data_IF_365144246579
#
_entry.id   IF_365144246579
#
_cell.length_a   1.000
_cell.length_b   1.000
_cell.length_c   1.000
_cell.angle_alpha   90.00
_cell.angle_beta   90.00
_cell.angle_gamma   90.00
#
_symmetry.space_group_name_H-M   'P 1'
#
loop_
_entity.id
_entity.type
_entity.pdbx_description
1 polymer ?
#
# COMPACT_ATOMS: atom_id res chain seq x y z
N UNK A 1 -32.91 -97.37 -17.43
CA UNK A 1 -33.03 -96.34 -16.75
C UNK A 1 -33.26 -95.06 -17.50
N UNK A 2 -34.03 -94.72 -17.21
CA UNK A 2 -34.76 -93.46 -17.81
C UNK A 2 -34.75 -92.29 -17.33
N UNK A 3 -34.16 -91.12 -17.01
CA UNK A 3 -34.12 -89.77 -16.42
C UNK A 3 -35.12 -88.72 -16.69
N UNK A 4 -36.14 -88.26 -16.47
CA UNK A 4 -36.71 -87.81 -16.89
C UNK A 4 -36.70 -85.94 -16.08
N UNK A 5 -36.27 -85.43 -17.10
CA UNK A 5 -36.21 -83.91 -16.33
C UNK A 5 -36.93 -83.29 -17.67
N UNK A 6 -38.43 -82.27 -16.89
CA UNK A 6 -39.42 -81.50 -17.15
C UNK A 6 -38.56 -80.15 -17.42
N UNK A 7 -39.16 -79.70 -18.64
CA UNK A 7 -38.39 -77.90 -18.68
C UNK A 7 -39.33 -76.72 -17.93
N UNK A 8 -38.58 -76.11 -17.41
CA UNK A 8 -39.03 -74.75 -16.50
C UNK A 8 -39.65 -73.93 -17.29
N UNK A 9 -40.61 -73.28 -16.74
CA UNK A 9 -41.93 -72.52 -17.22
C UNK A 9 -41.07 -70.91 -17.41
N UNK A 10 -41.09 -70.56 -18.50
CA UNK A 10 -40.70 -68.83 -18.55
C UNK A 10 -41.12 -68.04 -17.55
N UNK A 11 -40.18 -66.88 -17.16
CA UNK A 11 -40.38 -66.04 -16.46
C UNK A 11 -41.41 -65.08 -17.30
N UNK A 12 -42.16 -64.14 -17.31
CA UNK A 12 -43.11 -63.32 -17.79
C UNK A 12 -41.55 -61.87 -17.90
N UNK A 13 -41.64 -61.22 -18.68
CA UNK A 13 -40.61 -59.94 -18.66
C UNK A 13 -41.06 -58.91 -17.43
N UNK A 14 -40.78 -58.86 -16.99
CA UNK A 14 -40.79 -57.05 -16.10
C UNK A 14 -40.69 -55.62 -16.68
N UNK A 15 -41.83 -55.35 -16.41
CA UNK A 15 -41.70 -53.70 -17.66
C UNK A 15 -40.63 -52.96 -16.77
N UNK A 16 -40.25 -52.14 -17.16
CA UNK A 16 -39.24 -51.72 -17.36
C UNK A 16 -39.39 -49.71 -17.04
N UNK A 17 -39.39 -49.42 -15.97
CA UNK A 17 -39.47 -48.44 -15.47
C UNK A 17 -39.44 -46.99 -16.62
N UNK A 18 -40.00 -46.35 -16.17
CA UNK A 18 -40.14 -44.93 -17.47
C UNK A 18 -39.06 -44.33 -17.06
N UNK A 19 -38.45 -43.44 -17.39
CA UNK A 19 -37.13 -42.87 -17.38
C UNK A 19 -37.81 -41.78 -16.56
N UNK A 20 -37.43 -41.16 -15.63
CA UNK A 20 -38.24 -40.30 -14.66
C UNK A 20 -37.23 -38.92 -15.71
N UNK A 21 -37.82 -37.88 -16.52
CA UNK A 21 -36.93 -37.06 -16.61
C UNK A 21 -36.02 -36.11 -15.41
N UNK A 22 -34.97 -35.62 -15.64
CA UNK A 22 -34.05 -35.08 -14.57
C UNK A 22 -35.46 -33.66 -14.15
N UNK A 23 -35.40 -33.99 -13.08
CA UNK A 23 -36.63 -32.62 -12.31
C UNK A 23 -35.57 -31.02 -12.46
N UNK A 24 -35.63 -30.40 -13.29
CA UNK A 24 -34.93 -29.32 -13.85
C UNK A 24 -34.80 -28.12 -12.12
N UNK A 25 -34.01 -28.35 -11.16
CA UNK A 25 -34.65 -27.60 -9.95
C UNK A 25 -34.30 -26.06 -10.48
N UNK A 26 -35.63 -25.24 -10.26
CA UNK A 26 -35.84 -23.98 -10.59
C UNK A 26 -34.70 -23.54 -10.15
N UNK A 27 -33.41 -23.04 -10.63
CA UNK A 27 -33.15 -22.18 -9.96
C UNK A 27 -33.43 -20.96 -9.58
N UNK A 28 -33.23 -20.53 -8.39
CA UNK A 28 -33.88 -19.43 -7.74
C UNK A 28 -33.31 -17.87 -8.32
N UNK A 29 -34.30 -17.24 -8.55
CA UNK A 29 -34.43 -15.97 -9.96
C UNK A 29 -33.12 -14.86 -8.98
N UNK A 30 -31.61 -15.36 -9.55
CA UNK A 30 -30.69 -14.49 -9.81
C UNK A 30 -31.21 -12.83 -8.84
N UNK A 31 -31.09 -12.39 -8.48
CA UNK A 31 -31.37 -10.90 -7.49
C UNK A 31 -30.50 -10.22 -8.75
N UNK A 32 -30.77 -9.50 -10.04
CA UNK A 32 -29.98 -8.67 -11.16
C UNK A 32 -29.90 -7.73 -10.32
N UNK A 33 -28.80 -7.17 -9.32
CA UNK A 33 -27.66 -6.43 -8.50
C UNK A 33 -28.62 -4.94 -10.24
N UNK A 34 -28.88 -3.80 -9.87
CA UNK A 34 -29.22 -3.05 -10.57
C UNK A 34 -28.08 -2.89 -11.28
N UNK A 35 -27.48 -2.72 -12.25
CA UNK A 35 -26.28 -1.52 -12.53
C UNK A 35 -26.15 -0.25 -12.62
N UNK A 36 -25.08 0.43 -11.79
CA UNK A 36 -24.95 1.84 -11.15
C UNK A 36 -25.51 2.29 -12.27
N UNK A 37 -26.77 3.54 -12.18
CA UNK A 37 -26.32 4.64 -13.17
C UNK A 37 -24.97 5.62 -13.55
N UNK A 38 -24.69 5.00 -14.48
CA UNK A 38 -23.43 6.02 -15.17
C UNK A 38 -24.22 7.55 -15.63
N UNK A 39 -23.30 8.56 -15.35
CA UNK A 39 -23.34 9.54 -15.72
C UNK A 39 -21.86 10.10 -16.21
N UNK A 40 -21.47 9.69 -17.46
CA UNK A 40 -20.55 9.68 -17.79
C UNK A 40 -19.14 8.94 -17.25
N UNK A 41 -18.49 9.67 -16.72
CA UNK A 41 -17.10 8.94 -15.44
C UNK A 41 -17.64 8.60 -14.27
N UNK A 42 -18.83 9.01 -14.21
CA UNK A 42 -19.17 9.22 -12.71
C UNK A 42 -20.35 8.21 -12.35
N UNK A 43 -20.16 6.93 -11.38
CA UNK A 43 -21.34 6.77 -10.92
C UNK A 43 -22.06 7.32 -10.45
N UNK A 44 -23.72 7.33 -10.42
CA UNK A 44 -24.98 7.98 -9.47
C UNK A 44 -25.67 6.75 -8.51
N UNK A 45 -24.37 5.45 -8.11
CA UNK A 45 -25.54 4.72 -7.25
C UNK A 45 -24.18 3.17 -7.50
N UNK A 46 -24.77 1.99 -6.66
CA UNK A 46 -23.50 1.22 -6.33
C UNK A 46 -23.15 1.62 -4.49
N UNK A 47 -23.68 0.51 -3.85
CA UNK A 47 -22.87 0.70 -2.43
C UNK A 47 -21.29 1.02 -2.24
N UNK A 48 -20.46 2.23 -1.83
CA UNK A 48 -19.00 1.50 -1.29
C UNK A 48 -19.20 0.15 -0.32
N UNK A 49 -18.00 -0.12 -0.14
CA UNK A 49 -17.56 -0.76 1.21
C UNK A 49 -17.47 -0.21 2.60
N UNK A 50 -18.50 -0.21 3.16
CA UNK A 50 -18.79 0.58 4.29
C UNK A 50 -18.14 0.03 5.12
N UNK A 51 -17.79 -1.38 5.66
CA UNK A 51 -16.43 -1.84 6.42
C UNK A 51 -14.87 -0.79 6.24
N UNK A 52 -14.65 -0.88 4.48
CA UNK A 52 -13.66 -0.29 4.42
C UNK A 52 -13.69 1.48 4.38
N UNK A 53 -14.59 2.00 4.83
CA UNK A 53 -14.83 3.45 4.70
C UNK A 53 -14.52 3.61 6.35
N UNK A 54 -15.43 2.71 7.01
CA UNK A 54 -15.15 2.90 8.37
C UNK A 54 -13.99 2.95 9.26
N UNK A 55 -13.09 1.33 8.86
CA UNK A 55 -11.69 1.30 9.03
C UNK A 55 -10.64 2.41 8.33
N UNK A 56 -10.78 3.22 7.69
CA UNK A 56 -9.78 4.03 7.13
C UNK A 56 -10.71 5.37 7.92
N UNK A 57 -11.50 5.89 7.96
CA UNK A 57 -12.02 6.55 9.06
C UNK A 57 -11.46 6.61 10.42
N UNK A 58 -11.59 5.37 11.03
CA UNK A 58 -11.27 5.36 12.30
C UNK A 58 -9.48 5.31 12.35
N UNK A 59 -8.58 5.16 11.14
CA UNK A 59 -7.44 4.74 11.35
C UNK A 59 -6.66 6.22 11.19
N UNK A 60 -7.22 7.22 10.48
CA UNK A 60 -7.80 8.76 10.20
C UNK A 60 -7.88 9.54 11.57
N UNK A 61 -8.93 9.14 12.34
CA UNK A 61 -8.95 9.57 13.73
C UNK A 61 -7.92 9.50 14.41
N UNK A 62 -7.45 8.11 14.56
CA UNK A 62 -6.57 7.87 15.52
C UNK A 62 -4.65 8.31 15.11
N UNK A 63 -5.00 8.31 14.07
CA UNK A 63 -3.61 8.62 13.68
C UNK A 63 -3.20 10.29 13.75
N UNK A 64 -4.42 11.31 13.44
CA UNK A 64 -4.66 12.37 13.57
C UNK A 64 -4.28 12.79 14.84
N UNK A 65 -4.64 11.70 16.06
CA UNK A 65 -4.96 11.79 17.30
C UNK A 65 -3.14 11.41 17.74
N UNK A 66 -2.95 10.74 17.82
CA UNK A 66 -1.39 10.37 17.86
C UNK A 66 -0.43 11.40 17.04
N UNK A 67 -0.47 11.78 15.78
CA UNK A 67 0.16 12.71 15.34
C UNK A 67 0.24 14.35 16.11
N UNK A 68 -1.43 14.62 16.58
CA UNK A 68 -1.12 15.76 17.22
C UNK A 68 -0.36 15.61 18.82
N UNK A 69 -0.89 14.72 19.53
CA UNK A 69 0.40 14.18 21.00
C UNK A 69 1.70 14.28 20.70
N UNK A 70 2.01 13.51 19.63
CA UNK A 70 3.35 13.63 19.08
C UNK A 70 4.40 14.95 18.63
N UNK A 71 3.16 15.79 18.33
CA UNK A 71 3.87 16.95 17.30
C UNK A 71 3.76 18.45 18.31
N UNK A 72 2.69 18.26 19.70
CA UNK A 72 2.35 19.68 20.52
C UNK A 72 3.47 20.11 20.53
N UNK A 73 4.87 19.39 21.61
CA UNK A 73 5.67 20.28 21.87
C UNK A 73 6.53 20.77 20.77
N UNK A 74 6.74 19.70 20.05
CA UNK A 74 7.58 20.43 18.69
C UNK A 74 7.26 21.65 17.92
N UNK A 75 5.63 21.46 17.77
CA UNK A 75 5.14 22.93 16.63
C UNK A 75 4.79 24.03 17.80
N UNK A 76 4.61 24.33 19.08
CA UNK A 76 5.21 25.04 20.17
C UNK A 76 6.71 25.89 20.01
N UNK A 77 7.66 24.95 20.13
CA UNK A 77 8.94 25.81 19.54
C UNK A 77 9.09 26.26 18.29
N UNK A 78 8.29 25.41 17.57
CA UNK A 78 8.91 25.48 15.69
C UNK A 78 8.13 26.46 15.06
N UNK A 79 6.72 27.00 15.54
CA UNK A 79 5.93 28.06 15.33
C UNK A 79 5.48 29.48 16.26
N UNK A 80 6.78 29.74 16.82
CA UNK A 80 6.36 31.31 17.83
C UNK A 80 5.24 30.85 19.39
N UNK A 81 5.06 29.56 19.28
CA UNK A 81 4.75 29.03 20.31
C UNK A 81 2.99 28.58 20.05
N UNK A 82 2.30 28.19 18.39
CA UNK A 82 1.59 27.91 18.35
C UNK A 82 1.95 26.33 18.53
N UNK A 83 1.00 25.57 19.24
CA UNK A 83 1.43 24.31 19.64
C UNK A 83 0.54 23.69 18.75
N UNK A 84 -0.70 24.20 17.98
CA UNK A 84 -1.22 23.18 16.84
C UNK A 84 -1.02 23.70 15.47
N UNK A 85 0.44 24.16 15.04
CA UNK A 85 -0.29 24.54 13.73
C UNK A 85 0.26 23.12 12.61
N UNK A 86 0.85 22.41 13.37
CA UNK A 86 1.36 20.71 12.79
C UNK A 86 -0.13 20.19 12.39
N UNK A 87 -0.91 20.26 13.05
CA UNK A 87 -2.19 19.38 13.65
C UNK A 87 -3.90 19.99 12.68
N UNK A 88 -3.00 21.66 12.60
CA UNK A 88 -3.84 22.22 11.78
C UNK A 88 -4.07 22.11 9.93
N UNK A 89 -2.63 21.99 10.03
CA UNK A 89 -2.04 21.66 8.53
C UNK A 89 -2.51 19.98 8.37
N UNK A 90 -2.12 19.14 8.98
CA UNK A 90 -2.56 17.98 8.85
C UNK A 90 -3.89 17.63 8.66
N UNK A 91 -4.93 18.49 9.35
CA UNK A 91 -6.53 18.33 9.28
C UNK A 91 -6.92 18.86 8.24
N UNK A 92 -6.49 20.04 7.84
CA UNK A 92 -6.21 20.16 6.36
C UNK A 92 -6.85 19.67 5.36
N UNK A 93 -5.37 19.34 5.63
CA UNK A 93 -4.81 17.49 4.28
C UNK A 93 -5.76 16.81 4.08
N UNK A 94 -6.09 16.23 5.74
CA UNK A 94 -7.32 15.42 5.97
C UNK A 94 -8.66 16.11 5.58
N UNK A 95 -9.13 16.63 5.50
CA UNK A 95 -10.43 16.94 4.63
C UNK A 95 -10.22 17.14 3.34
N UNK A 96 -9.23 17.57 2.58
CA UNK A 96 -9.31 17.87 1.40
C UNK A 96 -8.71 16.47 0.86
N UNK A 97 -8.00 15.65 1.18
CA UNK A 97 -7.78 13.89 1.39
C UNK A 97 -9.43 13.15 1.51
N UNK A 98 -9.84 13.32 2.38
CA UNK A 98 -11.98 12.59 2.33
C UNK A 98 -12.23 13.39 1.34
N UNK A 99 -12.65 14.25 0.88
CA UNK A 99 -13.26 14.89 -0.79
C UNK A 99 -12.69 14.60 -1.10
N UNK A 100 -11.15 13.87 -1.63
CA UNK A 100 -11.00 13.57 -2.89
C UNK A 100 -11.37 12.33 -2.64
N UNK A 101 -10.97 11.54 -2.11
CA UNK A 101 -11.52 10.09 -1.82
C UNK A 101 -12.90 9.83 -1.99
N UNK A 102 -13.97 10.77 -1.72
CA UNK A 102 -15.18 10.60 -2.29
C UNK A 102 -15.34 10.90 -3.43
N UNK A 103 -14.70 11.92 -4.41
CA UNK A 103 -15.16 12.21 -5.42
C UNK A 103 -14.10 11.16 -6.35
N UNK A 104 -13.01 10.36 -6.16
CA UNK A 104 -12.34 9.37 -6.95
C UNK A 104 -13.35 8.00 -6.63
N UNK A 105 -13.87 7.74 -5.79
CA UNK A 105 -14.33 6.35 -5.15
C UNK A 105 -15.61 6.60 -6.05
N UNK A 106 -16.23 7.84 -6.62
CA UNK A 106 -17.41 7.81 -7.65
C UNK A 106 -17.00 7.98 -9.05
N UNK A 107 -15.92 7.86 -9.09
CA UNK A 107 -15.43 7.83 -10.79
C UNK A 107 -15.21 6.43 -10.93
N UNK A 108 -15.58 5.80 -11.90
CA UNK A 108 -14.96 4.54 -12.48
C UNK A 108 -13.82 4.38 -12.56
N UNK A 109 -13.09 3.60 -11.85
CA UNK A 109 -11.67 2.85 -11.98
C UNK A 109 -11.41 2.64 -13.18
N UNK A 110 -12.07 2.19 -14.58
CA UNK A 110 -11.61 1.43 -15.64
C UNK A 110 -11.22 2.41 -16.38
N UNK A 111 -11.26 3.84 -16.05
CA UNK A 111 -11.28 5.13 -16.65
C UNK A 111 -9.51 5.15 -16.86
N UNK A 112 -8.71 4.42 -15.94
CA UNK A 112 -7.47 4.49 -15.91
C UNK A 112 -6.77 3.02 -16.73
N UNK A 113 -7.84 2.34 -17.14
CA UNK A 113 -7.66 1.24 -18.55
C UNK A 113 -8.04 2.38 -20.16
N UNK A 114 -8.04 3.40 -20.09
CA UNK A 114 -8.37 3.97 -21.66
C UNK A 114 -6.73 4.04 -21.83
N UNK A 115 -7.17 4.02 -23.68
CA UNK A 115 -6.19 3.72 -24.30
C UNK A 115 -6.20 4.82 -25.39
N UNK A 116 -5.20 5.37 -25.45
CA UNK A 116 -5.34 6.19 -27.08
C UNK A 116 -3.94 5.38 -27.99
N UNK A 117 -4.19 5.43 -29.45
CA UNK A 117 -3.88 4.97 -30.16
C UNK A 117 -2.80 5.63 -31.17
N UNK A 118 -2.20 7.05 -30.47
CA UNK A 118 -1.24 7.38 -31.02
C UNK A 118 -0.17 6.99 -32.08
N UNK A 119 0.07 7.32 -33.42
CA UNK A 119 0.34 7.23 -33.99
C UNK A 119 2.14 7.42 -33.85
N UNK A 120 3.11 6.93 -33.30
CA UNK A 120 4.41 7.16 -32.68
C UNK A 120 5.13 6.82 -34.13
N UNK A 121 6.38 7.21 -34.47
CA UNK A 121 7.60 6.53 -35.80
C UNK A 121 6.80 5.39 -36.80
N UNK A 122 5.88 5.91 -37.40
CA UNK A 122 5.02 5.22 -38.33
C UNK A 122 4.52 4.02 -37.84
N UNK A 123 4.46 3.96 -35.87
CA UNK A 123 3.81 2.56 -35.68
C UNK A 123 2.65 3.24 -34.74
N UNK A 124 1.27 2.47 -35.34
CA UNK A 124 0.25 2.83 -34.00
C UNK A 124 0.85 1.95 -32.13
N UNK A 125 0.89 2.64 -31.56
CA UNK A 125 1.07 2.40 -30.03
C UNK A 125 -0.33 1.86 -29.80
N UNK A 126 -0.69 1.52 -28.86
CA UNK A 126 -1.76 1.52 -27.58
C UNK A 126 -0.85 2.32 -26.30
N UNK A 127 -1.18 3.37 -25.63
CA UNK A 127 -0.69 4.05 -25.25
C UNK A 127 -1.38 4.14 -23.91
N UNK A 128 -2.23 3.67 -22.79
CA UNK A 128 -3.00 3.38 -21.24
C UNK A 128 -2.52 4.85 -20.58
N UNK A 129 -3.45 5.13 -20.05
CA UNK A 129 -3.40 6.19 -19.35
C UNK A 129 -2.67 6.05 -17.84
N UNK A 130 -2.22 4.96 -17.39
CA UNK A 130 -1.81 4.23 -16.65
C UNK A 130 -0.05 4.41 -17.08
N UNK A 131 0.15 4.44 -18.43
CA UNK A 131 1.85 4.94 -19.00
C UNK A 131 1.97 6.26 -19.04
N UNK A 132 0.62 7.17 -19.11
CA UNK A 132 1.31 8.73 -18.89
C UNK A 132 1.62 9.28 -17.33
N UNK A 133 0.47 8.49 -16.47
CA UNK A 133 0.56 8.56 -15.32
C UNK A 133 2.26 8.15 -14.51
N UNK A 134 2.14 7.28 -14.75
CA UNK A 134 3.69 6.24 -14.53
C UNK A 134 5.15 7.57 -14.79
N UNK A 135 4.95 7.62 -16.22
CA UNK A 135 6.47 8.61 -16.82
C UNK A 135 5.86 9.66 -16.32
N UNK A 136 4.73 10.37 -16.42
CA UNK A 136 4.38 11.65 -15.62
C UNK A 136 5.40 12.10 -13.49
N UNK A 137 4.66 10.67 -13.60
CA UNK A 137 5.03 10.75 -11.86
C UNK A 137 6.62 10.20 -11.39
N UNK A 138 7.35 9.78 -12.42
CA UNK A 138 8.63 9.59 -12.66
C UNK A 138 9.48 10.66 -12.90
N UNK A 139 9.12 11.33 -13.91
CA UNK A 139 9.54 12.79 -14.60
C UNK A 139 9.44 14.21 -13.32
N UNK A 140 8.31 14.02 -12.85
CA UNK A 140 8.29 14.52 -11.39
C UNK A 140 9.17 14.43 -10.38
N UNK A 141 9.22 12.99 -10.05
CA UNK A 141 10.72 12.33 -9.20
C UNK A 141 11.83 13.10 -9.63
N UNK A 142 12.16 12.79 -10.69
CA UNK A 142 13.20 13.03 -11.26
C UNK A 142 13.38 14.53 -11.06
N UNK A 143 12.41 15.53 -11.22
CA UNK A 143 12.79 16.88 -11.00
C UNK A 143 13.25 17.53 -9.40
N UNK A 144 13.15 16.35 -8.40
CA UNK A 144 13.87 16.57 -7.30
C UNK A 144 15.18 16.86 -7.25
N UNK A 145 16.02 15.58 -8.19
CA UNK A 145 17.26 15.93 -8.34
C UNK A 145 17.90 17.48 -8.68
N UNK A 146 17.46 18.45 -9.42
CA UNK A 146 18.19 19.65 -9.44
C UNK A 146 17.29 20.44 -8.41
N UNK A 147 15.78 20.56 -8.35
CA UNK A 147 14.98 21.41 -8.10
C UNK A 147 14.61 21.22 -6.33
N UNK A 148 15.09 20.28 -5.79
CA UNK A 148 14.73 19.59 -4.93
C UNK A 148 15.18 20.14 -3.18
N UNK A 149 14.64 20.59 -2.71
CA UNK A 149 15.01 20.86 -1.15
C UNK A 149 14.77 19.69 -0.03
N UNK A 150 15.65 19.99 1.12
CA UNK A 150 15.87 18.84 2.52
C UNK A 150 15.03 19.51 3.72
N UNK A 151 14.58 18.74 4.11
CA UNK A 151 13.79 19.51 5.39
C UNK A 151 14.96 19.53 7.01
N UNK A 152 15.93 19.32 6.33
CA UNK A 152 17.09 19.03 7.47
C UNK A 152 18.21 19.60 6.54
N UNK A 153 18.88 20.54 7.69
CA UNK A 153 19.80 21.46 6.88
C UNK A 153 21.16 20.51 6.57
N UNK A 154 21.75 20.39 4.98
CA UNK A 154 22.56 19.67 5.04
C UNK A 154 21.78 17.65 4.41
N UNK A 155 20.81 17.96 4.66
CA UNK A 155 20.20 16.49 4.94
C UNK A 155 19.73 15.82 2.93
N UNK A 156 19.55 15.01 2.87
CA UNK A 156 19.11 14.36 1.62
C UNK A 156 18.01 15.51 0.78
N UNK A 157 18.29 16.00 -0.42
CA UNK A 157 17.30 16.33 -1.03
C UNK A 157 15.91 15.68 -1.91
N UNK A 158 14.75 15.67 -1.15
CA UNK A 158 13.19 14.39 -1.39
C UNK A 158 12.57 15.39 -1.87
N UNK A 159 12.08 16.27 -1.53
CA UNK A 159 11.54 17.35 -1.30
C UNK A 159 10.93 18.32 -2.46
N UNK A 160 10.06 18.74 -2.93
CA UNK A 160 9.57 20.36 -3.97
C UNK A 160 9.03 20.76 -3.26
N UNK A 161 9.71 22.47 -3.10
CA UNK A 161 8.54 23.58 -2.66
C UNK A 161 7.14 23.91 -3.53
N UNK A 162 6.28 23.98 -2.73
CA UNK A 162 5.05 24.19 -3.52
C UNK A 162 4.95 25.76 -2.61
N UNK A 163 4.87 26.71 -3.14
CA UNK A 163 4.70 28.15 -2.74
C UNK A 163 3.18 27.95 -2.00
N UNK A 164 3.04 28.68 -0.81
CA UNK A 164 1.93 28.57 -0.11
C UNK A 164 1.58 27.06 0.52
N UNK A 165 1.69 26.41 0.11
CA UNK A 165 1.28 24.58 0.59
C UNK A 165 2.51 24.20 1.43
N UNK A 166 3.25 24.65 0.82
CA UNK A 166 4.73 23.79 2.00
C UNK A 166 5.55 23.23 0.94
N UNK A 167 5.93 21.52 1.33
CA UNK A 167 6.98 21.01 0.78
C UNK A 167 5.77 19.56 -0.02
N UNK A 168 6.09 18.97 -0.79
CA UNK A 168 5.82 17.93 -1.41
C UNK A 168 6.75 17.00 -1.77
N UNK A 169 6.16 15.78 -1.64
CA UNK A 169 7.36 14.51 -1.68
C UNK A 169 6.37 13.93 -3.16
N UNK A 170 7.14 13.77 -4.39
CA UNK A 170 7.04 13.47 -5.08
C UNK A 170 6.68 11.95 -5.67
N UNK A 171 8.08 11.32 -4.85
CA UNK A 171 7.98 9.66 -4.29
C UNK A 171 6.87 8.99 -4.23
N UNK A 172 5.48 9.95 -3.60
CA UNK A 172 4.12 9.45 -2.91
C UNK A 172 3.57 9.07 -4.56
N UNK A 173 3.31 10.19 -5.24
CA UNK A 173 2.85 9.91 -6.22
C UNK A 173 3.65 8.53 -7.25
N UNK A 174 5.04 8.29 -7.35
CA UNK A 174 5.17 7.75 -8.34
C UNK A 174 5.24 6.34 -7.79
N UNK A 175 4.49 5.94 -6.35
CA UNK A 175 4.11 4.50 -5.71
C UNK A 175 3.15 4.31 -5.95
N UNK A 176 2.09 5.53 -6.43
CA UNK A 176 0.21 5.25 -7.06
C UNK A 176 0.59 5.26 -8.49
N UNK A 177 1.57 5.24 -8.99
CA UNK A 177 1.77 5.51 -10.84
C UNK A 177 2.46 3.82 -10.90
N UNK A 178 2.88 3.52 -9.94
CA UNK A 178 3.96 1.99 -10.23
C UNK A 178 3.00 1.12 -9.88
N UNK A 179 1.77 1.32 -8.43
CA UNK A 179 0.91 0.55 -8.41
C UNK A 179 -0.64 0.25 -9.65
N UNK A 180 -0.92 1.50 -9.98
CA UNK A 180 -1.98 1.45 -11.89
C UNK A 180 -0.98 0.75 -12.47
N UNK A 181 -0.04 0.98 -12.76
CA UNK A 181 0.73 0.64 -14.24
C UNK A 181 0.89 -0.90 -13.85
N UNK A 182 1.27 -1.29 -12.68
CA UNK A 182 1.88 -3.03 -12.55
C UNK A 182 0.16 -3.39 -12.85
N UNK A 183 -0.82 -2.90 -11.94
CA UNK A 183 -2.46 -3.43 -12.11
C UNK A 183 -2.48 -3.76 -13.27
N UNK A 184 -2.36 -2.63 -14.38
CA UNK A 184 -2.55 -2.57 -16.25
C UNK A 184 -1.60 -3.50 -16.75
N UNK A 185 -0.37 -2.98 -16.41
CA UNK A 185 0.51 -4.49 -17.13
C UNK A 185 0.12 -5.70 -17.02
N UNK A 186 -0.23 -6.22 -15.50
CA UNK A 186 -0.17 -7.43 -15.22
C UNK A 186 -1.58 -7.99 -15.62
N UNK A 187 -2.34 -7.52 -15.82
CA UNK A 187 -3.90 -7.50 -16.48
C UNK A 187 -4.28 -7.64 -17.81
N UNK A 188 -3.17 -6.91 -18.49
CA UNK A 188 -3.02 -7.05 -20.35
C UNK A 188 -2.66 -8.30 -20.18
N UNK A 189 -0.82 -8.74 -19.50
CA UNK A 189 -0.01 -9.85 -19.93
C UNK A 189 -0.13 -11.07 -19.28
N UNK A 190 -1.71 -11.15 -18.39
CA UNK A 190 -1.82 -12.28 -17.24
C UNK A 190 -1.12 -13.95 -18.02
N UNK A 191 -1.86 -14.33 -19.21
CA UNK A 191 -1.47 -15.35 -19.54
C UNK A 191 -0.18 -15.89 -20.04
N UNK A 192 0.95 -14.54 -20.04
CA UNK A 192 2.14 -14.50 -20.53
C UNK A 192 3.23 -14.22 -19.29
N UNK A 193 2.24 -14.07 -17.75
CA UNK A 193 3.15 -13.40 -16.67
C UNK A 193 4.47 -14.95 -16.41
N UNK A 194 3.98 -16.24 -17.12
CA UNK A 194 4.79 -17.19 -16.43
C UNK A 194 6.34 -17.14 -17.11
N UNK A 195 6.44 -16.09 -18.56
CA UNK A 195 7.68 -16.48 -19.30
C UNK A 195 8.36 -14.91 -18.68
N UNK A 196 9.91 -15.13 -18.88
CA UNK A 196 10.58 -14.71 -18.34
C UNK A 196 11.14 -13.21 -18.57
N UNK A 197 10.81 -12.83 -20.08
CA UNK A 197 10.54 -12.04 -21.01
C UNK A 197 9.53 -10.49 -20.19
N UNK A 198 8.21 -11.15 -20.24
CA UNK A 198 7.07 -10.67 -19.69
C UNK A 198 7.06 -10.92 -17.90
N UNK A 199 7.08 -11.57 -17.80
CA UNK A 199 6.39 -11.70 -16.13
C UNK A 199 8.21 -11.04 -15.20
N UNK A 200 9.42 -11.04 -15.55
CA UNK A 200 10.37 -10.69 -14.88
C UNK A 200 11.06 -9.26 -15.99
N UNK A 201 11.47 -9.99 -17.05
CA UNK A 201 12.39 -8.52 -18.04
C UNK A 201 12.22 -7.04 -18.02
N UNK A 202 10.64 -7.12 -18.65
CA UNK A 202 10.30 -6.09 -19.09
C UNK A 202 9.72 -4.89 -17.87
N UNK A 203 9.19 -5.49 -17.07
CA UNK A 203 8.89 -5.19 -15.53
C UNK A 203 9.97 -4.39 -15.23
N UNK A 204 10.99 -5.62 -15.21
CA UNK A 204 12.41 -4.90 -14.34
C UNK A 204 13.05 -4.16 -15.04
N UNK A 205 12.97 -3.33 -15.96
CA UNK A 205 13.97 -2.64 -16.93
C UNK A 205 13.09 -1.03 -16.34
N UNK A 206 11.44 -1.75 -16.37
CA UNK A 206 11.56 -0.02 -15.80
C UNK A 206 11.51 -0.16 -14.50
N UNK A 207 11.35 -0.73 -13.90
CA UNK A 207 11.51 -0.78 -12.38
C UNK A 207 13.28 -0.34 -11.83
N UNK A 208 14.28 -0.80 -12.80
CA UNK A 208 15.28 -0.36 -12.55
C UNK A 208 15.68 1.19 -12.86
N UNK A 209 14.86 1.96 -13.43
CA UNK A 209 15.05 3.33 -14.12
C UNK A 209 14.43 3.71 -12.88
N UNK A 210 13.24 3.24 -12.13
CA UNK A 210 12.63 3.87 -10.76
C UNK A 210 14.06 3.56 -9.90
N UNK A 211 14.43 2.91 -9.73
CA UNK A 211 15.50 2.18 -9.07
C UNK A 211 16.46 3.36 -9.16
N UNK A 212 17.23 3.67 -10.45
CA UNK A 212 17.64 4.49 -10.44
C UNK A 212 17.99 6.40 -10.14
N UNK A 213 16.46 6.69 -10.24
CA UNK A 213 15.80 8.09 -9.79
C UNK A 213 15.92 8.12 -8.53
N UNK A 214 15.50 7.31 -8.14
CA UNK A 214 15.55 6.91 -6.30
C UNK A 214 17.41 7.27 -5.47
N UNK A 215 17.60 6.52 -6.26
CA UNK A 215 18.97 6.54 -5.69
C UNK A 215 19.84 7.27 -5.82
N UNK A 216 19.75 8.23 -6.98
CA UNK A 216 20.09 9.45 -6.80
C UNK A 216 19.57 10.74 -6.11
N UNK A 217 18.33 10.15 -5.36
CA UNK A 217 17.78 11.07 -4.51
C UNK A 217 17.80 10.80 -2.53
N UNK A 218 19.34 9.72 -2.68
CA UNK A 218 18.95 9.02 -1.25
C UNK A 218 17.97 8.91 -0.55
N UNK A 219 17.04 8.37 -1.53
CA UNK A 219 16.18 7.89 -0.85
C UNK A 219 15.37 6.27 -0.65
N UNK A 220 15.93 5.68 0.26
CA UNK A 220 16.22 4.19 0.36
C UNK A 220 15.07 3.65 0.30
N UNK A 221 14.32 4.21 1.81
CA UNK A 221 12.92 3.58 2.15
C UNK A 221 11.62 3.74 1.57
N UNK A 222 11.83 5.19 0.56
CA UNK A 222 10.82 4.71 -0.93
C UNK A 222 10.96 3.08 -2.18
N UNK A 223 12.70 3.47 -1.82
CA UNK A 223 12.52 2.54 -2.68
C UNK A 223 11.90 1.38 -2.02
N UNK A 224 12.82 0.67 -1.24
CA UNK A 224 12.39 -0.37 -0.42
C UNK A 224 10.83 -0.61 -0.77
N UNK A 225 10.32 0.43 0.36
CA UNK A 225 8.59 -0.25 -0.13
C UNK A 225 8.46 -0.52 -1.46
N UNK A 226 8.66 0.20 -2.70
CA UNK A 226 8.14 -0.01 -4.11
C UNK A 226 8.81 -0.91 -4.57
N UNK A 227 10.21 -1.29 -3.94
CA UNK A 227 10.35 -3.18 -4.38
C UNK A 227 9.62 -3.70 -3.86
N UNK A 228 8.87 -4.03 -2.71
CA UNK A 228 8.55 -4.79 -1.90
C UNK A 228 6.76 -4.57 -2.54
N UNK A 229 6.24 -4.01 -3.11
CA UNK A 229 4.99 -3.92 -3.77
C UNK A 229 5.12 -4.31 -5.06
N UNK A 230 6.04 -3.95 -5.94
CA UNK A 230 6.83 -4.50 -7.09
C UNK A 230 6.80 -5.98 -6.90
N UNK A 231 7.67 -6.33 -6.13
CA UNK A 231 7.93 -7.81 -5.89
C UNK A 231 6.87 -9.41 -5.81
N UNK A 232 5.87 -8.18 -4.39
CA UNK A 232 4.45 -9.15 -4.22
C UNK A 232 3.62 -8.96 -5.23
N UNK A 233 3.60 -7.27 -6.05
CA UNK A 233 2.49 -7.73 -7.03
C UNK A 233 2.75 -8.53 -8.45
N UNK A 234 4.44 -8.92 -9.01
CA UNK A 234 4.69 -9.62 -9.55
C UNK A 234 3.80 -11.34 -9.28
N UNK A 235 4.15 -11.57 -8.15
CA UNK A 235 3.77 -12.30 -7.29
C UNK A 235 2.55 -13.08 -7.47
N UNK A 236 1.71 -12.24 -6.90
CA UNK A 236 0.33 -12.16 -7.42
C UNK A 236 -0.39 -12.14 -8.29
N UNK A 237 0.42 -11.64 -9.56
CA UNK A 237 -0.20 -11.86 -10.87
C UNK A 237 1.03 -12.60 -11.32
N UNK A 238 0.98 -13.75 -10.81
CA UNK A 238 1.26 -15.28 -11.53
C UNK A 238 2.66 -15.55 -12.45
N UNK A 239 3.34 -14.21 -11.75
CA UNK A 239 5.07 -14.56 -12.25
C UNK A 239 5.71 -16.16 -11.74
N UNK A 240 6.82 -16.42 -12.52
CA UNK A 240 7.20 -18.06 -11.79
C UNK A 240 8.07 -17.54 -10.15
N UNK A 241 7.68 -18.17 -9.63
CA UNK A 241 8.60 -17.88 -8.64
C UNK A 241 10.03 -17.94 -8.72
N UNK A 242 10.71 -18.90 -9.28
CA UNK A 242 12.01 -19.02 -9.59
C UNK A 242 12.49 -16.91 -10.38
N UNK A 243 11.72 -16.60 -10.95
CA UNK A 243 12.44 -15.27 -11.02
C UNK A 243 12.18 -14.32 -9.77
N UNK A 244 11.16 -14.69 -9.37
CA UNK A 244 11.49 -13.71 -7.70
C UNK A 244 12.26 -14.08 -7.06
N UNK A 245 12.62 -15.06 -6.77
CA UNK A 245 14.19 -15.46 -6.24
C UNK A 245 15.39 -15.12 -6.66
N UNK A 246 15.39 -14.71 -8.08
CA UNK A 246 16.41 -13.95 -9.18
C UNK A 246 16.41 -12.89 -8.52
N UNK A 247 15.21 -12.26 -8.42
CA UNK A 247 15.32 -10.84 -8.07
C UNK A 247 15.91 -10.47 -6.45
N UNK A 248 14.77 -11.75 -5.74
CA UNK A 248 15.43 -11.37 -4.01
C UNK A 248 16.87 -11.57 -4.16
N UNK A 249 17.61 -12.80 -4.87
CA UNK A 249 19.08 -12.35 -5.21
C UNK A 249 19.63 -11.39 -5.19
N UNK A 250 19.04 -11.07 -6.77
CA UNK A 250 19.78 -9.52 -6.98
C UNK A 250 19.41 -8.34 -5.95
N UNK A 251 18.79 -8.15 -5.57
CA UNK A 251 18.56 -7.43 -4.30
C UNK A 251 19.50 -7.64 -3.04
N UNK A 252 19.32 -8.91 -2.94
CA UNK A 252 20.69 -9.29 -1.64
C UNK A 252 21.70 -8.65 -1.74
N UNK A 253 22.36 -9.33 -2.79
CA UNK A 253 23.36 -8.96 -3.59
C UNK A 253 24.01 -7.17 -3.56
N UNK A 254 22.47 -6.90 -4.24
CA UNK A 254 23.28 -5.48 -4.02
C UNK A 254 23.15 -4.77 -2.93
N UNK A 255 22.41 -5.15 -1.97
CA UNK A 255 22.69 -4.18 -0.67
C UNK A 255 23.99 -5.13 -0.27
N UNK A 256 24.61 -6.23 -0.30
CA UNK A 256 26.05 -6.54 0.21
C UNK A 256 26.98 -5.73 -0.34
N UNK A 257 26.95 -5.86 -1.64
CA UNK A 257 27.59 -4.64 -2.51
C UNK A 257 27.68 -3.24 -1.95
N UNK A 258 26.38 -2.63 -1.64
CA UNK A 258 26.28 -1.12 -1.10
C UNK A 258 27.12 -1.71 0.54
N UNK A 259 26.74 -2.03 1.19
CA UNK A 259 27.54 -1.99 2.45
C UNK A 259 29.21 -2.46 2.45
N UNK A 260 29.59 -2.95 1.28
CA UNK A 260 31.02 -2.91 0.78
C UNK A 260 31.89 -1.92 0.76
N UNK A 261 31.26 -0.83 -0.24
CA UNK A 261 31.55 0.05 -0.55
C UNK A 261 31.25 1.59 0.56
N UNK A 262 32.61 2.35 0.70
CA UNK A 262 33.00 3.28 1.67
C UNK A 262 32.26 4.29 1.89
N UNK A 263 31.65 4.79 0.79
CA UNK A 263 30.78 6.01 0.26
C UNK A 263 29.47 5.57 0.88
N UNK A 264 29.22 4.53 1.13
CA UNK A 264 27.89 4.11 2.23
C UNK A 264 27.99 4.19 3.17
N UNK A 265 28.71 4.61 4.20
CA UNK A 265 28.96 4.81 5.25
C UNK A 265 27.77 4.91 6.38
N UNK A 266 27.13 5.76 6.20
CA UNK A 266 25.50 6.26 6.36
C UNK A 266 24.49 5.22 6.29
N UNK A 267 24.71 4.17 5.74
CA UNK A 267 23.91 2.90 5.75
C UNK A 267 24.34 1.89 6.62
N UNK A 268 25.69 1.71 6.38
CA UNK A 268 26.45 0.33 7.13
C UNK A 268 26.17 0.65 9.09
N UNK A 269 26.46 1.97 9.38
CA UNK A 269 26.34 2.37 10.53
C UNK A 269 24.62 2.07 10.95
N UNK A 270 23.32 2.29 10.32
CA UNK A 270 22.61 2.01 10.23
C UNK A 270 21.89 0.67 10.48
N UNK A 271 22.36 -0.41 10.11
CA UNK A 271 22.59 -1.74 9.53
C UNK A 271 23.23 -2.63 10.69
N UNK A 272 24.16 -1.96 10.96
CA UNK A 272 25.19 -3.02 11.87
C UNK A 272 25.41 -2.67 13.49
N UNK A 273 25.22 -1.44 13.59
CA UNK A 273 25.08 -1.11 15.11
C UNK A 273 24.05 -1.35 15.51
N UNK A 274 23.91 -1.89 17.11
CA UNK A 274 22.89 -2.50 17.84
C UNK A 274 22.56 -0.99 18.67
N UNK A 275 21.46 -0.83 18.68
CA UNK A 275 21.05 0.27 19.11
C UNK A 275 21.11 0.52 20.66
N UNK A 276 20.78 -1.40 21.42
CA UNK A 276 21.00 -0.92 22.96
C UNK A 276 22.17 -1.21 23.63
N UNK A 277 23.36 -1.59 22.54
CA UNK A 277 24.33 -1.85 23.00
C UNK A 277 25.61 -0.16 22.80
N UNK A 278 25.12 0.43 21.79
CA UNK A 278 26.07 1.53 22.00
C UNK A 278 24.75 2.28 20.90
N UNK A 279 24.15 3.35 22.16
CA UNK A 279 23.02 4.48 21.93
C UNK A 279 24.46 5.74 21.19
N UNK A 280 25.10 5.46 20.27
CA UNK A 280 25.46 6.53 19.07
C UNK A 280 24.58 7.23 18.84
N UNK A 281 25.06 8.79 18.34
CA UNK A 281 24.19 9.71 17.15
C UNK A 281 23.53 8.80 15.83
N UNK A 282 23.95 7.93 15.61
CA UNK A 282 23.06 7.45 14.62
C UNK A 282 22.06 6.02 15.35
N UNK A 283 21.90 5.97 16.18
CA UNK A 283 21.43 4.93 16.87
C UNK A 283 20.68 5.79 18.11
N UNK A 284 20.54 6.91 18.61
CA UNK A 284 19.82 7.50 19.76
C UNK A 284 18.61 7.67 19.32
N UNK A 285 17.80 7.94 18.42
CA UNK A 285 16.34 8.09 18.08
C UNK A 285 15.93 6.44 18.31
N UNK A 286 16.41 5.05 17.46
CA UNK A 286 15.93 3.60 17.66
C UNK A 286 15.77 3.19 19.57
N UNK A 287 16.77 3.76 20.23
CA UNK A 287 17.31 3.86 21.54
C UNK A 287 16.08 4.35 22.01
N UNK A 288 15.85 5.62 21.88
CA UNK A 288 15.07 6.04 22.90
C UNK A 288 13.27 6.09 22.47
N UNK A 289 13.22 5.48 20.55
CA UNK A 289 11.95 4.63 20.53
C UNK A 289 11.52 3.53 21.44
N UNK A 290 12.28 2.86 21.76
CA UNK A 290 12.17 1.76 22.35
C UNK A 290 12.01 1.78 23.90
N UNK A 291 12.61 3.03 24.55
CA UNK A 291 12.43 3.27 25.83
C UNK A 291 10.92 3.83 26.32
N UNK A 292 10.31 4.70 24.83
CA UNK A 292 8.71 5.08 24.87
C UNK A 292 7.97 3.73 24.86
N UNK A 293 8.20 3.04 24.04
CA UNK A 293 7.64 1.41 23.72
C UNK A 293 7.36 1.25 25.19
N UNK A 294 8.82 0.64 26.14
CA UNK A 294 8.92 0.11 27.56
C UNK A 294 8.25 0.95 28.44
N UNK A 295 8.48 1.72 28.30
CA UNK A 295 7.79 2.83 29.40
C UNK A 295 6.89 2.93 29.52
N UNK A 296 5.08 2.50 28.52
CA UNK A 296 4.52 2.44 27.97
C UNK A 296 3.25 1.04 29.12
N UNK A 297 4.21 -0.10 28.97
CA UNK A 297 3.93 -1.45 30.02
C UNK A 297 2.93 -1.68 29.25
N UNK A 298 1.64 -1.90 30.07
CA UNK A 298 0.22 -2.80 29.41
C UNK A 298 -0.57 -1.75 28.34
N UNK A 299 -0.93 -0.80 29.31
CA UNK A 299 -2.26 0.30 29.89
C UNK A 299 -1.59 1.57 29.53
N UNK A 300 -0.38 2.23 28.90
CA UNK A 300 -0.11 3.16 28.41
C UNK A 300 -0.07 4.45 30.01
N UNK A 301 0.57 5.37 29.62
CA UNK A 301 1.06 6.59 31.00
C UNK A 301 -0.06 7.20 30.77
N UNK A 302 -1.12 7.21 29.51
CA UNK A 302 -2.32 7.88 28.81
C UNK A 302 -2.06 8.54 28.23
N UNK A 303 -3.18 9.49 27.16
CA UNK A 303 -3.17 10.21 26.13
C UNK A 303 -2.25 11.78 26.48
N UNK A 304 -1.47 12.00 25.81
CA UNK A 304 -0.81 13.45 26.33
C UNK A 304 0.39 13.01 27.40
N UNK A 305 0.44 11.81 27.61
CA UNK A 305 1.46 11.90 29.16
C UNK A 305 2.67 11.28 28.36
N UNK A 306 3.30 11.00 27.37
CA UNK A 306 4.61 10.71 26.48
C UNK A 306 5.85 11.66 26.91
N UNK A 307 6.66 10.50 28.09
CA UNK A 307 8.14 11.53 28.06
C UNK A 307 8.61 11.92 27.28
N UNK A 308 9.04 10.90 25.81
CA UNK A 308 9.81 10.97 25.10
C UNK A 308 9.55 12.18 24.22
N UNK A 309 8.27 12.26 23.73
CA UNK A 309 7.98 13.53 22.99
C UNK A 309 8.40 14.85 23.23
N UNK A 310 8.89 14.66 24.14
CA UNK A 310 9.12 16.22 24.76
C UNK A 310 10.88 16.07 24.75
N UNK A 311 11.56 16.39 23.33
CA UNK A 311 12.73 16.63 22.75
C UNK A 311 13.74 15.26 23.24
N UNK A 312 13.27 14.49 23.76
CA UNK A 312 13.83 13.34 23.82
C UNK A 312 13.97 12.26 22.37
N UNK A 313 12.85 11.84 21.93
CA UNK A 313 12.87 11.29 20.43
C UNK A 313 12.87 12.07 19.60
N UNK A 314 13.68 12.61 18.60
CA UNK A 314 13.72 13.21 17.43
C UNK A 314 12.74 12.69 16.16
N UNK A 315 12.28 13.17 15.43
CA UNK A 315 11.02 12.87 14.49
C UNK A 315 10.21 12.42 15.02
N UNK A 316 9.56 12.71 16.03
CA UNK A 316 8.73 11.64 17.20
C UNK A 316 7.26 11.79 16.40
N UNK A 317 7.31 13.03 15.08
CA UNK A 317 5.84 13.20 14.77
C UNK A 317 5.55 12.46 13.25
N UNK A 318 7.50 12.29 12.58
CA UNK A 318 6.84 11.42 11.57
C UNK A 318 7.26 9.75 11.66
N UNK A 319 8.60 9.60 11.84
CA UNK A 319 8.68 8.00 12.00
C UNK A 319 8.77 7.47 13.21
N UNK A 320 8.60 7.88 14.08
CA UNK A 320 8.26 7.27 15.69
C UNK A 320 7.40 7.47 16.04
N UNK A 321 5.99 8.24 15.29
CA UNK A 321 4.60 8.47 16.10
C UNK A 321 4.12 6.68 16.49
N UNK A 322 4.19 5.64 16.21
CA UNK A 322 4.10 4.49 16.83
C UNK A 322 4.57 4.24 18.14
N UNK A 323 5.69 5.20 18.60
CA UNK A 323 6.52 4.61 19.61
C UNK A 323 6.39 5.68 20.64
N UNK A 324 5.41 6.65 20.35
CA UNK A 324 4.96 8.05 21.24
C UNK A 324 3.42 7.03 21.48
N UNK A 325 2.67 6.48 20.39
CA UNK A 325 1.31 5.69 20.61
C UNK A 325 1.64 4.76 21.46
N UNK A 326 2.57 4.23 21.73
CA UNK A 326 2.51 2.97 22.66
C UNK A 326 3.45 3.42 24.21
N UNK A 327 3.86 4.63 24.15
CA UNK A 327 4.04 5.03 25.44
C UNK A 327 2.73 5.15 26.50
N UNK A 328 1.72 6.15 25.35
CA UNK A 328 0.27 6.23 25.82
C UNK A 328 -0.55 5.52 26.13
N UNK A 329 -0.50 4.76 25.53
CA UNK A 329 -1.62 3.46 24.89
C UNK A 329 -1.16 1.87 25.45
N UNK A 330 -0.08 2.26 25.98
CA UNK A 330 0.52 1.19 26.28
C UNK A 330 0.56 -0.27 24.69
N UNK A 331 0.85 -1.80 25.63
CA UNK A 331 0.86 -2.72 24.59
C UNK A 331 -0.40 -2.96 24.23
N UNK A 332 -1.27 -2.98 24.26
CA UNK A 332 -3.03 -2.75 23.96
C UNK A 332 -2.89 -2.21 22.90
N UNK A 333 -3.12 -0.44 23.24
CA UNK A 333 -2.83 0.30 22.58
C UNK A 333 -2.27 -0.11 20.30
N UNK A 334 -0.94 -0.43 21.15
CA UNK A 334 -0.04 -1.14 19.95
C UNK A 334 -0.81 -2.23 18.95
N UNK A 335 -0.98 -3.01 19.80
CA UNK A 335 -1.49 -4.28 19.22
C UNK A 335 -3.13 -3.57 18.38
N UNK A 336 -3.36 -2.82 18.71
CA UNK A 336 -4.88 -2.30 18.47
C UNK A 336 -4.66 -1.94 16.62
N UNK A 337 -3.57 -1.31 16.97
CA UNK A 337 -3.35 -0.52 15.83
C UNK A 337 -2.99 -1.27 14.76
N UNK A 338 -1.70 -2.32 15.25
CA UNK A 338 -1.75 -3.39 14.32
C UNK A 338 -2.82 -3.85 13.63
N UNK A 339 -4.00 -4.62 14.24
CA UNK A 339 -5.00 -5.10 14.28
C UNK A 339 -5.76 -4.82 12.61
N UNK A 340 -6.13 -2.96 13.25
CA UNK A 340 -6.76 -1.85 12.50
C UNK A 340 -5.60 -2.19 11.27
N UNK A 341 -4.73 -1.74 10.92
CA UNK A 341 -4.04 -2.39 9.46
C UNK A 341 -3.88 -3.21 8.80
N UNK A 342 -4.31 -4.51 9.46
CA UNK A 342 -4.69 -6.06 9.32
C UNK A 342 -5.71 -6.12 8.82
N UNK A 343 -6.60 -5.82 9.18
CA UNK A 343 -7.63 -5.52 9.06
C UNK A 343 -7.97 -4.57 7.64
N UNK A 344 -7.70 -3.41 7.54
CA UNK A 344 -7.46 -3.34 6.54
C UNK A 344 -6.91 -3.48 4.66
N UNK A 345 -5.92 -4.31 5.30
CA UNK A 345 -5.32 -5.00 4.40
C UNK A 345 -5.78 -5.88 3.87
N UNK A 346 -6.27 -6.50 5.03
CA UNK A 346 -7.32 -7.99 4.22
C UNK A 346 -8.62 -7.39 3.78
N UNK A 347 -9.32 -7.13 4.19
CA UNK A 347 -10.46 -6.15 3.47
C UNK A 347 -10.38 -5.76 2.38
N UNK A 348 -9.13 -5.37 1.66
CA UNK A 348 -8.80 -4.43 0.65
C UNK A 348 -8.30 -5.38 -0.47
N UNK A 349 -7.64 -6.51 -0.09
CA UNK A 349 -7.52 -8.20 -0.66
C UNK A 349 -8.86 -8.51 -0.98
N UNK A 350 -9.99 -8.89 0.07
CA UNK A 350 -11.62 -9.01 -0.32
C UNK A 350 -12.24 -8.60 -1.26
N UNK A 351 -12.05 -6.93 -1.26
CA UNK A 351 -12.77 -6.11 -2.39
C UNK A 351 -11.78 -6.72 -3.71
N UNK A 352 -11.02 -6.72 -4.37
CA UNK A 352 -9.73 -6.85 -5.02
C UNK A 352 -10.31 -7.97 -5.96
N UNK A 353 -10.80 -9.75 -4.87
CA UNK A 353 -10.91 -10.88 -5.01
C UNK A 353 -11.97 -10.90 -5.56
N UNK A 354 -13.24 -9.61 -5.27
CA UNK A 354 -14.57 -9.64 -5.33
C UNK A 354 -14.82 -9.33 -6.30
N UNK A 355 -13.88 -8.45 -7.17
CA UNK A 355 -13.66 -7.29 -8.25
C UNK A 355 -14.16 -8.17 -9.44
N UNK A 356 -15.03 -7.60 -10.77
CA UNK A 356 -15.13 -7.97 -11.99
C UNK A 356 -13.88 -8.21 -12.97
N UNK A 357 -12.84 -7.47 -12.57
CA UNK A 357 -11.97 -8.11 -13.53
C UNK A 357 -10.20 -7.94 -12.86
N UNK A 358 -9.28 -8.45 -13.64
CA UNK A 358 -8.18 -8.59 -12.99
C UNK A 358 -7.59 -7.07 -13.04
N UNK A 359 -7.91 -5.96 -13.39
CA UNK A 359 -7.06 -4.98 -12.81
C UNK A 359 -7.89 -3.86 -11.53
N UNK A 360 -9.26 -4.26 -11.53
CA UNK A 360 -9.21 -4.23 -10.19
C UNK A 360 -8.82 -4.84 -8.81
N UNK A 361 -8.60 -6.15 -9.31
CA UNK A 361 -7.95 -6.89 -8.22
C UNK A 361 -6.71 -6.64 -7.98
N UNK A 362 -5.65 -6.27 -9.04
CA UNK A 362 -4.39 -5.87 -8.79
C UNK A 362 -3.99 -4.42 -8.48
N UNK A 363 -5.02 -3.55 -8.62
CA UNK A 363 -5.45 -2.20 -7.97
C UNK A 363 -5.37 -2.53 -6.34
N UNK A 364 -6.42 -3.41 -6.11
CA UNK A 364 -6.75 -3.28 -4.68
C UNK A 364 -5.49 -4.06 -3.90
N UNK A 365 -4.87 -5.05 -4.68
CA UNK A 365 -3.75 -5.74 -4.25
C UNK A 365 -2.39 -4.88 -3.65
N UNK A 366 -2.37 -4.00 -4.61
CA UNK A 366 -0.91 -3.07 -4.79
C UNK A 366 -1.04 -1.97 -3.75
N UNK A 367 -2.43 -1.37 -3.68
CA UNK A 367 -2.97 0.30 -2.49
C UNK A 367 -3.12 -1.04 -1.16
N UNK A 368 -3.33 -1.78 -0.93
CA UNK A 368 -3.44 -2.58 -0.07
C UNK A 368 -2.09 -3.45 1.01
N UNK A 369 -1.59 -3.62 -0.33
CA UNK A 369 0.47 -4.13 0.11
C UNK A 369 0.95 -2.34 0.31
N UNK A 370 0.88 -1.93 -0.53
CA UNK A 370 1.41 -0.77 -0.12
C UNK A 370 1.56 0.15 1.64
N UNK A 371 -0.34 0.24 2.21
CA UNK A 371 -0.21 0.01 3.53
C UNK A 371 -0.14 -0.70 4.63
N UNK A 372 -0.18 -2.05 4.15
CA UNK A 372 0.43 -2.97 4.85
C UNK A 372 1.82 -3.36 5.41
N UNK A 373 3.20 -2.97 4.01
CA UNK A 373 4.58 -3.14 3.90
C UNK A 373 4.40 -1.80 4.53
N UNK A 374 4.18 -0.54 4.45
CA UNK A 374 4.33 0.61 4.83
C UNK A 374 4.57 0.80 6.47
N UNK A 375 3.52 0.09 6.78
CA UNK A 375 3.29 -0.17 8.47
C UNK A 375 4.10 -0.67 8.84
N UNK A 376 4.30 -2.19 8.29
CA UNK A 376 4.78 -3.43 9.04
C UNK A 376 6.60 -2.48 8.91
N UNK A 377 6.63 -1.79 7.84
CA UNK A 377 8.76 -1.59 7.56
C UNK A 377 8.47 -0.36 9.43
N UNK A 378 7.52 0.84 9.45
CA UNK A 378 7.69 1.35 10.60
C UNK A 378 7.83 0.54 11.89
N UNK A 379 6.45 0.57 12.05
CA UNK A 379 6.72 -1.11 13.11
C UNK A 379 7.84 -1.54 13.41
N UNK A 380 8.30 -2.21 12.67
CA UNK A 380 9.34 -2.92 12.32
C UNK A 380 10.74 -1.86 13.18
N UNK A 381 11.05 -0.59 12.51
CA UNK A 381 11.71 -0.29 12.86
C UNK A 381 11.79 0.64 14.13
N UNK A 382 10.39 0.96 14.76
CA UNK A 382 10.32 1.62 16.03
C UNK A 382 10.29 0.60 17.50
N UNK A 383 10.48 -0.91 16.96
CA UNK A 383 10.45 -1.98 17.68
C UNK A 383 12.25 -2.41 17.82
N UNK A 384 12.87 -1.67 16.72
CA UNK A 384 13.90 -2.45 16.17
C UNK A 384 14.55 -3.98 15.78
N UNK A 385 13.43 -4.21 15.28
CA UNK A 385 13.70 -5.70 14.47
C UNK A 385 14.00 -4.83 12.94
N UNK A 386 13.88 -3.86 12.20
CA UNK A 386 14.26 -3.15 11.43
C UNK A 386 15.37 -2.23 11.15
N UNK A 387 16.49 -1.87 10.71
CA UNK A 387 17.17 -0.55 10.95
C UNK A 387 16.46 0.69 10.34
N UNK A 388 16.58 1.53 11.10
CA UNK A 388 16.26 2.88 11.01
C UNK A 388 16.31 3.33 9.51
N UNK A 389 15.30 3.52 8.73
CA UNK A 389 15.00 3.69 7.39
C UNK A 389 14.18 5.24 7.25
N UNK A 390 13.47 5.41 7.94
CA UNK A 390 12.60 7.19 7.96
C UNK A 390 11.61 6.56 7.17
N UNK A 391 11.09 5.70 7.50
CA UNK A 391 9.17 5.45 6.75
C UNK A 391 8.46 5.68 7.61
N UNK A 392 7.71 6.87 6.98
CA UNK A 392 6.21 7.01 7.75
C UNK A 392 5.25 6.19 8.32
N UNK A 393 4.59 6.28 8.46
CA UNK A 393 3.58 5.25 8.96
C UNK A 393 2.14 5.90 8.50
N UNK A 394 1.36 5.11 7.61
CA UNK A 394 0.22 5.22 6.82
C UNK A 394 -0.49 5.80 7.99
N UNK A 395 -1.22 7.28 7.82
CA UNK A 395 -2.51 7.74 8.32
C UNK A 395 -1.98 8.34 9.77
N UNK A 396 -0.90 7.80 10.43
CA UNK A 396 -0.46 8.71 11.29
C UNK A 396 1.02 9.39 11.62
N UNK A 397 1.09 9.35 10.18
CA UNK A 397 2.97 10.44 10.74
C UNK A 397 2.63 11.53 10.01
N UNK A 398 3.18 12.63 10.72
CA UNK A 398 3.07 13.99 9.99
C UNK A 398 3.83 14.30 8.38
N UNK A 399 2.34 14.64 7.49
CA UNK A 399 3.22 14.37 6.12
C UNK A 399 1.68 14.76 5.13
N UNK A 400 1.07 16.13 5.37
CA UNK A 400 0.00 16.16 4.75
C UNK A 400 -0.17 15.95 3.42
N UNK A 401 0.74 16.22 2.25
CA UNK A 401 0.97 15.58 1.15
C UNK A 401 0.72 13.78 0.81
N UNK A 402 1.09 13.20 1.85
CA UNK A 402 1.19 11.89 1.80
C UNK A 402 -0.01 11.37 2.63
N UNK A 403 -0.44 12.00 3.46
CA UNK A 403 -1.74 11.79 3.86
C UNK A 403 -3.08 12.02 2.67
N UNK A 404 -2.92 13.11 2.11
CA UNK A 404 -3.65 13.49 0.46
C UNK A 404 -3.24 12.26 -0.39
N UNK A 405 -2.37 11.87 -0.98
CA UNK A 405 -2.30 10.54 -1.69
C UNK A 405 -2.72 9.46 -1.28
N UNK A 406 -2.46 9.17 0.00
CA UNK A 406 -3.28 7.62 0.67
C UNK A 406 -4.28 7.75 0.13
N UNK A 407 -5.22 9.06 1.13
CA UNK A 407 -6.83 8.87 1.30
C UNK A 407 -7.56 8.84 -0.52
N UNK A 408 -6.89 9.31 -1.84
CA UNK A 408 -6.88 9.17 -3.13
C UNK A 408 -6.90 7.81 -3.31
N UNK A 409 -5.43 6.66 -3.37
CA UNK A 409 -5.34 5.37 -3.37
C UNK A 409 -6.62 4.73 -2.57
N UNK A 410 -7.08 5.41 -1.39
CA UNK A 410 -8.63 4.56 -0.65
C UNK A 410 -9.74 4.97 -1.62
N UNK A 411 -10.14 5.81 -2.46
CA UNK A 411 -10.70 6.42 -3.01
C UNK A 411 -11.06 5.02 -4.35
N UNK A 412 -9.71 5.44 -5.02
CA UNK A 412 -9.69 4.20 -5.68
C UNK A 412 -10.31 2.51 -5.60
N UNK A 413 -9.64 2.33 -4.62
CA UNK A 413 -9.78 0.92 -3.91
C UNK A 413 -11.99 0.99 -3.50
N UNK A 414 -12.35 2.25 -2.58
CA UNK A 414 -13.53 2.17 -2.97
C UNK A 414 -14.18 2.44 -3.79
N UNK A 415 -13.73 2.56 -5.44
CA UNK A 415 -14.31 2.54 -6.63
C UNK A 415 -14.14 1.29 -7.42
N UNK A 416 -13.04 0.98 -7.04
CA UNK A 416 -13.53 -0.96 -7.28
C UNK A 416 -14.58 -1.85 -6.37
N UNK A 417 -14.86 -1.03 -5.01
CA UNK A 417 -15.66 -1.56 -4.31
C UNK A 417 -16.89 -1.35 -5.01
N UNK A 418 -17.65 -0.64 -5.75
CA UNK A 418 -18.76 -0.41 -5.82
C UNK A 418 -19.19 -1.49 -7.44
N UNK A 419 -18.13 -1.66 -7.72
CA UNK A 419 -18.59 -2.87 -8.92
C UNK A 419 -18.38 -4.42 -8.21
N UNK A 420 -18.05 -4.47 -7.20
CA UNK A 420 -17.49 -5.66 -6.56
C UNK A 420 -18.37 -6.57 -6.17
N UNK A 421 -18.32 -7.91 -6.27
CA UNK A 421 -19.72 -8.75 -5.80
C UNK A 421 -19.24 -8.80 -4.42
N UNK A 422 -19.88 -7.88 -4.11
CA UNK A 422 -19.64 -7.44 -2.07
C UNK A 422 -20.48 -8.92 -1.55
N UNK A 423 -21.22 -9.31 -1.71
CA UNK A 423 -22.84 -9.80 -1.06
C UNK A 423 -22.12 -11.55 -1.30
#
# INVERSE_FOLDING_TARGET
>A
MAENTRPARGAAPVPRGRDAAPVKKKQAPEKKQKEPYKFGPFYLGGSVDVPMLVITLVLLVLGITAMFSASHALSYRDNDGDSYSYATRQVGFAIAGLVAMLVISSVDYKILLAEAHPTLFGKKRSISFAHVLLVLSMLLTAAVIPFGVSNIEGGPKRWLPIPGLGTFQPSDVLKVGLIIFMAYYIAVNYRKMRHFTVGLLKPGIMFAVIAVIMLKQPHLSGFLIMAAIFAVMLFVGGANVRHLLLIGLAGALFVVVMLMFSDFTYFKERFITDPLADPGDTTYQTYQAILAIGSGGLWGKGFDNSTQKYYYLPEAQNDFVYAVWCEEFGFIGGVVVILLFLIFVFRGFYIGRKSDDRFGLMLCTGISLQVGVQALFNIGVNVCALPNTGISMPFFSYGGTALFMLLCEVGLLLSVSRRANLN
#
